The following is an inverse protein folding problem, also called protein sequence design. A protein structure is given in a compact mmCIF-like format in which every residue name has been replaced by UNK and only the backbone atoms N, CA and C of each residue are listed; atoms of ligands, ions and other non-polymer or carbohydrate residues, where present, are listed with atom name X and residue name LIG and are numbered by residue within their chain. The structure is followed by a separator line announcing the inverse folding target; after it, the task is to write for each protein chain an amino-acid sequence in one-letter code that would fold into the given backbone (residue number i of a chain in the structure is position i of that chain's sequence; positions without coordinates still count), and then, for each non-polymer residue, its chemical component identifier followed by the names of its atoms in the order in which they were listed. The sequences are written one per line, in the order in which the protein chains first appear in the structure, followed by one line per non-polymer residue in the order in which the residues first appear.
data_IF_745193925025
#
_entry.id   IF_745193925025
#
_cell.length_a   1.000
_cell.length_b   1.000
_cell.length_c   1.000
_cell.angle_alpha   90.00
_cell.angle_beta   90.00
_cell.angle_gamma   90.00
#
_symmetry.space_group_name_H-M   'P 1'
#
loop_
_entity.id
_entity.type
_entity.pdbx_description
1 polymer ?
#
# COMPACT_ATOMS: atom_id res chain seq x y z
N UNK A 1 28.35 -3.75 -23.93
CA UNK A 1 27.26 -4.22 -23.04
C UNK A 1 26.30 -2.66 -22.75
N UNK A 2 26.27 -2.71 -24.14
CA UNK A 2 25.17 -0.90 -24.02
C UNK A 2 23.64 -1.26 -24.09
N UNK A 3 23.41 -2.62 -25.07
CA UNK A 3 22.13 -3.14 -25.16
C UNK A 3 21.43 -3.38 -23.86
N UNK A 4 21.79 -3.75 -23.09
CA UNK A 4 21.16 -4.66 -21.85
C UNK A 4 20.79 -3.27 -21.05
N UNK A 5 21.89 -2.03 -21.20
CA UNK A 5 21.79 -0.73 -20.12
C UNK A 5 20.29 0.21 -21.00
N UNK A 6 20.50 0.02 -21.87
CA UNK A 6 19.11 0.42 -23.09
C UNK A 6 18.52 0.15 -22.66
N UNK A 7 18.12 -1.55 -22.57
CA UNK A 7 16.78 -1.97 -22.36
C UNK A 7 17.04 -1.81 -20.87
N UNK A 8 17.20 -1.72 -19.71
CA UNK A 8 16.82 -1.16 -18.68
C UNK A 8 16.58 0.00 -18.52
N UNK A 9 16.99 0.93 -19.29
CA UNK A 9 16.42 2.24 -18.91
C UNK A 9 15.10 2.54 -19.48
N UNK A 10 14.90 2.11 -20.79
CA UNK A 10 13.41 1.55 -21.70
C UNK A 10 12.57 1.48 -20.79
N UNK A 11 12.55 -0.05 -19.77
CA UNK A 11 11.95 -0.64 -18.73
C UNK A 11 11.88 0.49 -17.27
N UNK A 12 12.71 1.46 -17.39
CA UNK A 12 12.19 2.47 -16.31
C UNK A 12 11.75 3.95 -16.53
N UNK A 13 11.35 3.69 -18.17
CA UNK A 13 10.38 4.92 -18.39
C UNK A 13 9.30 4.90 -17.71
N UNK A 14 9.02 6.52 -17.06
CA UNK A 14 7.56 6.07 -16.78
C UNK A 14 6.44 6.31 -18.00
N UNK A 15 6.98 6.93 -18.89
CA UNK A 15 6.24 6.82 -20.37
C UNK A 15 5.38 5.12 -20.56
N UNK A 16 6.52 4.29 -20.73
CA UNK A 16 6.39 2.69 -21.44
C UNK A 16 5.96 2.37 -19.84
N UNK A 17 6.07 2.51 -18.73
CA UNK A 17 5.16 2.10 -17.55
C UNK A 17 3.92 2.44 -17.41
N UNK A 18 3.39 3.29 -18.04
CA UNK A 18 2.05 4.02 -18.11
C UNK A 18 0.97 2.92 -19.05
N UNK A 19 1.95 3.02 -20.42
CA UNK A 19 1.41 2.60 -21.83
C UNK A 19 1.17 0.67 -21.24
N UNK A 20 1.98 0.17 -20.42
CA UNK A 20 2.17 -1.13 -20.13
C UNK A 20 1.16 -1.54 -18.86
N UNK A 21 1.23 -0.42 -17.81
CA UNK A 21 -0.08 -0.77 -16.75
C UNK A 21 -1.59 -0.31 -17.54
N UNK A 22 -1.58 0.65 -18.13
CA UNK A 22 -3.04 0.53 -19.08
C UNK A 22 -3.45 -0.66 -19.74
N UNK A 23 -2.72 -1.01 -20.46
CA UNK A 23 -3.01 -2.60 -20.98
C UNK A 23 -3.04 -3.72 -20.54
N UNK A 24 -2.18 -3.84 -19.26
CA UNK A 24 -2.57 -4.90 -18.29
C UNK A 24 -3.84 -4.48 -17.70
N UNK A 25 -4.91 -3.33 -16.87
CA UNK A 25 -5.74 -3.22 -16.64
C UNK A 25 -6.80 -3.01 -17.62
N UNK A 26 -6.52 -3.58 -19.04
CA UNK A 26 -7.48 -3.47 -20.30
C UNK A 26 -8.11 -5.25 -20.45
N UNK A 27 -6.85 -5.63 -20.64
CA UNK A 27 -6.68 -7.66 -20.79
C UNK A 27 -6.83 -7.50 -19.53
N UNK A 28 -7.06 -7.53 -17.88
CA UNK A 28 -7.52 -8.20 -16.90
C UNK A 28 -8.99 -7.83 -16.67
N UNK A 29 -9.54 -6.51 -17.01
CA UNK A 29 -10.90 -6.15 -17.38
C UNK A 29 -11.82 -6.93 -17.97
N UNK A 30 -11.34 -7.24 -19.09
CA UNK A 30 -11.74 -8.04 -19.97
C UNK A 30 -12.33 -9.62 -19.35
N UNK A 31 -11.14 -9.67 -18.20
CA UNK A 31 -11.54 -10.86 -17.99
C UNK A 31 -12.44 -10.90 -16.42
N UNK A 32 -12.93 -9.78 -16.35
CA UNK A 32 -13.97 -9.44 -15.27
C UNK A 32 -13.30 -8.72 -13.93
N UNK A 33 -11.80 -8.49 -14.08
CA UNK A 33 -11.43 -8.24 -12.84
C UNK A 33 -10.61 -6.91 -13.01
N UNK A 34 -11.32 -6.08 -11.80
CA UNK A 34 -10.53 -4.45 -12.06
C UNK A 34 -8.95 -4.46 -10.80
N UNK A 35 -8.44 -3.59 -12.23
CA UNK A 35 -6.61 -4.06 -11.64
C UNK A 35 -6.31 -2.57 -11.33
N UNK A 36 -6.26 -2.48 -10.30
CA UNK A 36 -5.42 -1.67 -9.44
C UNK A 36 -4.04 -1.28 -9.20
N UNK A 37 -2.73 -0.63 -10.05
CA UNK A 37 -1.54 -0.56 -9.78
C UNK A 37 -1.42 0.66 -8.09
N UNK A 38 -0.25 0.07 -7.51
CA UNK A 38 -0.24 1.07 -6.27
C UNK A 38 1.38 1.55 -6.69
N UNK A 39 1.47 3.16 -6.61
CA UNK A 39 3.02 3.25 -6.86
C UNK A 39 3.19 4.00 -5.68
N UNK A 40 4.04 3.04 -4.54
CA UNK A 40 4.29 3.41 -2.85
C UNK A 40 4.83 4.93 -2.88
N UNK A 41 4.63 5.47 -2.46
CA UNK A 41 5.41 6.84 -1.96
C UNK A 41 6.40 6.29 -0.56
N UNK A 42 7.52 6.70 -0.12
CA UNK A 42 7.83 6.85 0.63
C UNK A 42 7.87 7.33 1.96
N UNK A 43 7.15 7.31 3.05
CA UNK A 43 7.26 7.56 4.59
C UNK A 43 8.33 7.48 5.36
N UNK A 44 8.14 6.91 6.00
CA UNK A 44 9.14 6.57 6.84
C UNK A 44 9.20 5.08 7.40
N UNK A 45 10.36 4.66 7.72
CA UNK A 45 11.17 3.14 7.92
C UNK A 45 10.62 2.73 9.64
N UNK A 46 9.82 1.83 9.66
CA UNK A 46 10.58 0.89 10.99
C UNK A 46 11.17 -0.04 11.38
N UNK A 47 12.65 -0.37 12.01
CA UNK A 47 13.30 -1.61 12.12
C UNK A 47 13.08 -1.89 12.98
N UNK A 48 12.87 -3.29 12.88
CA UNK A 48 12.35 -4.56 13.94
C UNK A 48 13.11 -5.84 13.65
N UNK A 49 12.92 -6.66 14.57
CA UNK A 49 13.23 -7.94 14.20
C UNK A 49 12.41 -9.16 14.24
N UNK A 50 12.15 -9.93 13.27
CA UNK A 50 11.49 -11.15 13.22
C UNK A 50 12.13 -12.44 13.51
N UNK A 51 10.80 -13.21 14.58
CA UNK A 51 11.73 -14.47 14.79
C UNK A 51 12.68 -14.20 16.23
N UNK A 52 12.36 -13.07 16.78
CA UNK A 52 13.94 -12.90 17.74
C UNK A 52 15.13 -12.44 17.27
N UNK A 53 15.24 -12.66 15.75
CA UNK A 53 17.07 -12.76 15.35
C UNK A 53 16.73 -11.09 14.04
N UNK A 54 15.79 -11.81 13.32
CA UNK A 54 16.08 -11.96 11.83
C UNK A 54 15.64 -10.43 11.66
N UNK A 55 16.67 -9.60 11.31
CA UNK A 55 16.48 -7.66 11.28
C UNK A 55 15.38 -7.71 9.89
N UNK A 56 14.49 -7.06 10.04
CA UNK A 56 13.27 -6.49 9.21
C UNK A 56 12.96 -5.17 9.12
N UNK A 57 12.67 -4.56 8.21
CA UNK A 57 12.26 -3.70 7.83
C UNK A 57 10.72 -3.47 7.44
N UNK A 58 9.92 -2.35 7.75
CA UNK A 58 8.49 -1.94 7.48
C UNK A 58 8.83 -0.84 6.37
N UNK A 59 8.28 -0.66 5.63
CA UNK A 59 8.06 0.86 5.05
C UNK A 59 6.85 1.06 5.24
N UNK A 60 6.60 2.31 6.00
CA UNK A 60 5.11 2.70 6.37
C UNK A 60 5.42 4.07 5.00
N UNK A 61 4.60 3.38 3.89
CA UNK A 61 4.33 3.91 2.48
C UNK A 61 3.07 4.92 2.62
N UNK A 62 2.63 5.75 1.46
CA UNK A 62 1.63 6.23 1.43
C UNK A 62 1.41 6.09 -0.46
N UNK A 63 0.07 5.83 -0.78
CA UNK A 63 -0.10 5.76 -2.05
C UNK A 63 -2.25 6.27 -2.21
N UNK A 64 -2.31 7.17 -2.97
CA UNK A 64 -3.74 7.81 -2.95
C UNK A 64 -4.98 6.85 -3.58
N UNK A 65 -4.64 5.74 -4.15
CA UNK A 65 -5.71 4.63 -4.01
C UNK A 65 -6.26 4.08 -3.31
N UNK A 66 -4.99 4.06 -1.95
CA UNK A 66 -5.85 3.60 -0.78
C UNK A 66 -6.55 4.24 0.01
N UNK A 67 -7.99 3.57 0.28
CA UNK A 67 -8.71 4.18 1.03
C UNK A 67 -7.99 5.51 2.59
N UNK A 68 -8.98 6.65 2.55
CA UNK A 68 -8.47 7.55 3.75
C UNK A 68 -8.85 6.85 4.65
N UNK A 69 -7.87 7.53 5.95
CA UNK A 69 -8.40 7.08 7.60
C UNK A 69 -9.50 7.86 7.61
N UNK A 70 -10.15 7.18 8.41
CA UNK A 70 -11.48 7.52 9.67
C UNK A 70 -11.09 7.76 10.13
N UNK A 71 -12.13 9.27 11.26
CA UNK A 71 -12.10 8.91 12.56
C UNK A 71 -13.85 8.99 13.32
N UNK A 72 -13.62 8.59 13.97
CA UNK A 72 -15.48 8.28 14.74
C UNK A 72 -14.86 9.33 16.08
N UNK A 73 -15.75 10.20 16.80
CA UNK A 73 -15.15 10.25 17.82
C UNK A 73 -15.60 9.45 19.01
N UNK A 74 -15.36 9.44 20.63
CA UNK A 74 -15.77 8.31 21.33
C UNK A 74 -15.10 8.55 22.76
N UNK A 75 -15.98 8.57 23.56
CA UNK A 75 -15.95 9.04 25.17
C UNK A 75 -14.20 8.58 25.14
N UNK A 76 -13.45 9.77 25.53
CA UNK A 76 -11.78 9.86 25.52
C UNK A 76 -11.07 9.64 24.49
N UNK A 77 -11.33 10.06 22.99
CA UNK A 77 -10.43 10.24 21.78
C UNK A 77 -11.59 9.83 20.81
N UNK A 78 -10.38 9.14 19.87
CA UNK A 78 -10.98 9.03 18.46
C UNK A 78 -10.73 7.46 18.55
N UNK A 79 -11.41 6.95 17.31
CA UNK A 79 -11.63 5.39 17.36
C UNK A 79 -11.17 5.73 15.55
N UNK A 80 -10.58 5.11 15.32
CA UNK A 80 -9.66 5.11 13.99
C UNK A 80 -9.88 3.97 12.96
N UNK A 81 -10.38 4.07 12.09
CA UNK A 81 -10.11 2.94 10.61
C UNK A 81 -8.72 3.50 9.64
N UNK A 82 -8.13 2.60 9.61
CA UNK A 82 -6.72 2.83 9.10
C UNK A 82 -6.79 2.17 7.92
N UNK A 83 -7.31 2.12 6.35
CA UNK A 83 -7.05 1.18 5.38
C UNK A 83 -6.15 0.94 4.81
N UNK A 84 -5.22 0.16 4.70
CA UNK A 84 -4.00 -0.27 4.11
C UNK A 84 -3.89 -1.29 3.06
N UNK A 85 -3.13 -1.52 2.60
CA UNK A 85 -2.50 -2.16 1.33
C UNK A 85 -0.97 -3.00 1.74
N UNK A 86 -0.86 -4.67 1.65
CA UNK A 86 -0.05 -4.96 1.98
C UNK A 86 0.67 -5.93 1.24
N UNK A 87 1.49 -5.85 -0.03
CA UNK A 87 1.85 -6.89 -0.45
C UNK A 87 3.08 -7.80 0.42
N UNK A 88 3.25 -9.19 -0.51
CA UNK A 88 3.77 -9.96 0.56
C UNK A 88 5.61 -9.47 0.62
N UNK A 89 5.62 -9.75 1.84
CA UNK A 89 7.29 -9.67 2.56
C UNK A 89 8.49 -9.63 1.21
N UNK A 90 9.19 -8.80 1.20
CA UNK A 90 10.58 -9.53 -0.02
C UNK A 90 11.42 -9.58 0.73
N UNK A 91 12.71 -10.21 0.31
CA UNK A 91 14.01 -10.53 0.88
C UNK A 91 14.79 -10.12 -0.33
N UNK A 92 15.89 -9.12 0.28
CA UNK A 92 16.65 -7.96 -0.56
C UNK A 92 18.02 -8.04 0.26
N UNK A 93 19.17 -8.34 -0.84
CA UNK A 93 20.41 -8.14 0.05
C UNK A 93 20.69 -6.78 -0.47
N UNK A 94 21.29 -6.93 1.25
CA UNK A 94 22.00 -5.68 1.31
C UNK A 94 22.96 -5.04 1.29
N UNK A 95 23.50 -4.08 1.77
CA UNK A 95 24.77 -3.67 1.98
C UNK A 95 25.99 -4.96 2.55
N UNK A 96 27.12 -5.35 2.12
CA UNK A 96 27.88 -6.91 2.41
C UNK A 96 27.52 -7.91 2.48
N UNK A 97 26.17 -8.12 1.57
CA UNK A 97 25.99 -9.54 1.34
C UNK A 97 24.52 -9.60 2.57
N UNK A 98 24.30 -9.00 3.59
CA UNK A 98 23.54 -9.15 4.30
C UNK A 98 21.55 -9.80 4.04
N UNK A 99 21.28 -10.65 4.12
CA UNK A 99 19.97 -10.62 3.48
C UNK A 99 19.32 -9.77 4.21
N UNK A 100 18.14 -8.84 4.16
CA UNK A 100 17.18 -8.48 4.99
C UNK A 100 15.68 -8.50 4.56
N UNK A 101 14.96 -8.65 5.21
CA UNK A 101 13.35 -8.65 5.31
C UNK A 101 12.32 -7.29 4.93
N UNK A 102 11.64 -7.16 4.05
CA UNK A 102 11.24 -5.91 3.90
C UNK A 102 9.91 -5.80 3.46
N UNK A 103 9.04 -5.46 4.14
CA UNK A 103 7.10 -5.04 4.22
C UNK A 103 7.03 -3.46 3.52
N UNK A 104 6.20 -3.83 2.81
CA UNK A 104 5.49 -2.33 2.40
C UNK A 104 4.41 -2.14 2.89
N UNK A 105 3.90 -1.38 4.31
CA UNK A 105 2.73 -0.99 4.26
C UNK A 105 2.37 0.02 4.17
N UNK A 106 1.04 0.61 3.00
CA UNK A 106 0.62 1.31 2.08
C UNK A 106 -0.38 1.68 2.73
N UNK A 107 -0.34 2.99 3.04
CA UNK A 107 -1.28 3.77 3.73
C UNK A 107 -2.27 5.16 2.88
N UNK A 108 -2.93 5.87 2.88
CA UNK A 108 -3.42 6.68 2.21
C UNK A 108 -2.03 7.83 2.79
N UNK A 109 -2.31 9.05 1.64
CA UNK A 109 -1.24 10.51 2.14
C UNK A 109 -1.93 11.42 3.27
N UNK A 110 -3.31 11.35 3.62
CA UNK A 110 -3.23 11.78 4.42
C UNK A 110 -3.41 11.01 5.58
N UNK A 111 -2.88 9.24 6.27
CA UNK A 111 -2.67 8.99 7.07
C UNK A 111 -1.13 9.66 7.45
N UNK A 112 -0.35 9.82 6.51
CA UNK A 112 1.03 10.15 6.36
C UNK A 112 1.12 11.97 7.05
N UNK A 113 0.18 12.38 6.96
CA UNK A 113 -0.04 13.92 7.27
C UNK A 113 0.00 13.94 8.40
N UNK A 114 -1.54 12.67 9.05
CA UNK A 114 -1.25 13.12 10.50
C UNK A 114 -0.20 12.72 11.69
N UNK A 115 0.40 11.74 11.12
CA UNK A 115 1.41 10.76 11.43
C UNK A 115 2.83 11.80 11.81
N UNK A 116 3.28 12.78 10.53
CA UNK A 116 3.83 13.59 10.80
C UNK A 116 3.46 15.15 11.63
N UNK A 117 2.42 14.87 12.20
CA UNK A 117 1.89 15.96 12.81
C UNK A 117 1.38 16.16 14.16
N UNK A 118 1.74 14.28 14.90
CA UNK A 118 1.22 13.53 15.51
C UNK A 118 2.09 12.56 16.08
N UNK A 119 2.87 12.69 17.36
CA UNK A 119 3.91 11.61 17.59
C UNK A 119 2.63 10.17 18.15
N UNK A 120 1.84 10.59 18.80
CA UNK A 120 0.38 9.64 19.15
C UNK A 120 -0.15 9.17 17.48
N UNK A 121 -0.54 9.43 16.54
CA UNK A 121 -0.77 9.18 15.37
C UNK A 121 0.17 8.02 14.60
N UNK A 122 1.85 9.00 15.14
CA UNK A 122 2.39 8.12 14.17
C UNK A 122 2.92 6.82 15.33
N UNK A 123 2.54 6.66 16.47
CA UNK A 123 2.79 5.31 17.21
C UNK A 123 1.49 4.48 16.83
N UNK A 124 0.09 5.01 16.52
CA UNK A 124 -0.82 3.95 15.72
C UNK A 124 -0.74 3.48 14.68
N UNK A 125 -0.16 4.21 13.81
CA UNK A 125 -0.08 3.57 12.48
C UNK A 125 1.36 2.89 11.98
N UNK A 126 2.44 2.75 13.15
CA UNK A 126 3.65 2.07 13.39
C UNK A 126 2.72 0.48 13.89
N UNK A 127 1.96 0.95 14.92
CA UNK A 127 1.31 -0.02 15.31
C UNK A 127 0.44 -0.89 14.60
N UNK A 128 -0.45 -0.27 13.61
CA UNK A 128 -1.17 -0.73 13.13
C UNK A 128 -0.21 -1.72 11.61
N UNK A 129 0.60 -1.11 10.98
CA UNK A 129 1.68 -1.73 10.33
C UNK A 129 2.25 -2.78 10.82
N UNK A 130 2.71 -3.29 12.03
CA UNK A 130 3.27 -4.14 12.93
C UNK A 130 1.81 -5.25 12.63
N UNK A 131 0.72 -5.07 12.86
CA UNK A 131 -0.25 -5.86 13.41
C UNK A 131 -0.54 -6.45 11.85
N UNK A 132 -0.46 -5.94 10.99
CA UNK A 132 -0.72 -5.82 9.72
C UNK A 132 -0.11 -6.68 8.96
N UNK A 133 1.04 -6.89 9.39
CA UNK A 133 2.44 -7.92 8.97
C UNK A 133 2.17 -8.98 9.69
N UNK A 134 1.99 -8.65 11.05
CA UNK A 134 2.40 -10.18 11.62
C UNK A 134 0.70 -10.93 11.47
N UNK A 135 -0.75 -10.78 10.93
CA UNK A 135 -1.42 -11.28 10.91
C UNK A 135 -1.55 -11.94 9.50
N UNK A 136 -1.13 -10.79 8.42
CA UNK A 136 -1.46 -11.10 7.11
C UNK A 136 0.23 -11.71 6.29
N UNK A 137 1.13 -11.86 7.17
CA UNK A 137 2.43 -12.82 6.91
C UNK A 137 2.26 -13.83 7.91
N UNK A 138 1.63 -14.26 8.62
CA UNK A 138 2.16 -15.23 9.59
C UNK A 138 3.07 -15.31 10.40
N UNK A 139 3.73 -13.95 10.50
CA UNK A 139 5.02 -13.52 11.58
C UNK A 139 5.09 -13.01 12.59
N UNK A 140 6.14 -13.13 13.76
CA UNK A 140 6.05 -12.50 15.01
C UNK A 140 7.28 -10.99 15.10
N UNK A 141 6.86 -10.44 15.18
CA UNK A 141 7.58 -8.91 15.33
C UNK A 141 7.73 -8.35 16.29
N UNK A 142 9.53 -8.09 16.99
CA UNK A 142 9.65 -7.53 18.60
C UNK A 142 8.99 -6.69 18.55
N UNK A 143 7.85 -5.67 19.18
CA UNK A 143 7.86 -4.37 19.61
C UNK A 143 8.25 -3.82 20.30
N UNK A 144 8.78 -4.40 20.95
CA UNK A 144 10.04 -4.05 22.56
C UNK A 144 11.47 -3.25 21.39
N UNK A 145 11.76 -4.17 20.64
CA UNK A 145 12.80 -3.28 19.53
C UNK A 145 12.69 -2.52 18.68
N UNK A 146 11.66 -2.06 18.71
CA UNK A 146 10.56 -1.25 17.00
C UNK A 146 10.98 -0.29 16.96
N UNK A 147 11.68 0.98 16.22
CA UNK A 147 12.30 1.63 16.10
C UNK A 147 12.09 2.82 14.95
N UNK A 148 11.72 3.93 14.57
CA UNK A 148 11.74 4.80 13.57
C UNK A 148 13.56 5.08 13.12
N UNK A 149 13.35 4.54 11.72
CA UNK A 149 15.04 4.80 11.00
C UNK A 149 15.34 6.77 10.95
N UNK A 150 15.98 6.93 11.50
CA UNK A 150 15.94 8.81 11.32
C UNK A 150 16.52 8.94 9.66
N UNK A 151 15.90 10.07 9.27
CA UNK A 151 15.81 9.97 7.97
C UNK A 151 15.98 9.15 6.55
N UNK A 152 15.41 8.09 6.87
CA UNK A 152 15.24 7.01 6.08
C UNK A 152 13.91 7.29 5.56
N UNK A 153 12.94 7.19 4.40
CA UNK A 153 12.17 7.44 4.36
C UNK A 153 11.68 6.26 3.24
N UNK A 154 11.73 5.44 3.09
CA UNK A 154 12.03 4.14 2.13
C UNK A 154 13.19 3.56 2.32
N UNK A 155 13.07 1.88 2.61
CA UNK A 155 14.31 0.87 2.12
C UNK A 155 14.05 -0.09 1.08
N UNK A 156 15.08 -0.07 0.42
CA UNK A 156 14.82 -1.55 -0.55
C UNK A 156 14.78 -0.74 -2.18
N UNK A 157 14.55 -1.57 -2.94
CA UNK A 157 13.74 -0.74 -4.29
C UNK A 157 11.77 -0.74 -4.06
N UNK A 158 11.80 0.56 -4.50
CA UNK A 158 10.18 0.48 -4.71
C UNK A 158 9.76 -0.22 -5.52
N UNK A 159 8.89 -1.43 -5.49
CA UNK A 159 7.93 -1.85 -6.29
C UNK A 159 6.72 -1.27 -6.59
N UNK A 160 5.66 -1.30 -7.81
CA UNK A 160 4.02 -1.02 -7.93
C UNK A 160 3.30 -2.15 -7.77
N UNK A 161 3.03 -2.64 -6.62
CA UNK A 161 2.54 -3.75 -6.46
C UNK A 161 1.01 -3.54 -6.76
N UNK A 162 -0.04 -4.31 -7.22
CA UNK A 162 -1.24 -4.33 -7.80
C UNK A 162 -2.16 -5.49 -6.88
N UNK A 163 -3.28 -4.34 -6.87
CA UNK A 163 -4.48 -4.64 -6.15
C UNK A 163 -5.72 -5.41 -7.42
N UNK A 164 -6.16 -6.53 -7.40
CA UNK A 164 -6.61 -7.04 -8.11
C UNK A 164 -8.47 -6.82 -6.80
N UNK A 165 -9.47 -6.41 -7.60
CA UNK A 165 -10.73 -7.10 -7.55
C UNK A 165 -11.85 -6.92 -8.57
N UNK A 166 -13.14 -8.13 -8.24
CA UNK A 166 -13.98 -8.48 -9.11
C UNK A 166 -14.57 -7.45 -9.21
N UNK A 167 -14.75 -6.84 -10.75
CA UNK A 167 -15.49 -5.61 -10.97
C UNK A 167 -17.16 -5.70 -10.85
N UNK A 168 -17.26 -4.78 -10.29
CA UNK A 168 -19.03 -4.62 -9.81
C UNK A 168 -19.71 -4.74 -10.95
N UNK A 169 -20.34 -5.56 -10.78
CA UNK A 169 -21.55 -5.92 -11.86
C UNK A 169 -22.44 -4.49 -12.09
N UNK A 170 -22.59 -3.67 -12.67
CA UNK A 170 -23.06 -2.52 -12.57
C UNK A 170 -24.49 -2.65 -12.13
N UNK A 171 -24.77 -1.74 -11.09
CA UNK A 171 -26.28 -1.51 -10.54
C UNK A 171 -26.85 -1.17 -11.82
N UNK A 172 -27.65 -1.82 -12.80
CA UNK A 172 -28.39 -1.55 -13.76
C UNK A 172 -29.42 -1.52 -12.63
N UNK A 173 -29.63 0.06 -12.36
CA UNK A 173 -30.81 0.89 -11.52
C UNK A 173 -32.40 0.14 -12.47
N UNK A 174 -33.27 -0.23 -11.96
CA UNK A 174 -34.39 -0.50 -12.80
C UNK A 174 -34.84 0.86 -12.91
N UNK A 175 -34.84 1.77 -14.37
CA UNK A 175 -36.40 2.66 -14.68
C UNK A 175 -37.01 2.25 -14.45
N UNK A 176 -37.59 3.09 -13.47
CA UNK A 176 -38.97 2.90 -13.13
C UNK A 176 -39.98 3.28 -14.22
N UNK A 177 -40.90 2.28 -14.89
CA UNK A 177 -41.81 2.92 -16.11
C UNK A 177 -42.54 4.15 -15.40
N UNK A 178 -42.39 4.88 -15.93
CA UNK A 178 -43.17 6.18 -15.56
C UNK A 178 -44.38 6.31 -16.15
N UNK A 179 -45.35 5.93 -14.99
CA UNK A 179 -46.99 6.14 -15.62
C UNK A 179 -47.33 7.33 -16.18
N UNK A 180 -47.23 7.55 -16.92
CA UNK A 180 -47.71 8.59 -18.02
C UNK A 180 -49.12 9.12 -17.41
N UNK A 181 -49.91 10.08 -16.93
CA UNK A 181 -51.62 10.26 -16.95
C UNK A 181 -52.00 10.48 -18.00
N UNK A 182 -52.88 10.30 -18.77
CA UNK A 182 -53.57 10.28 -19.81
C UNK A 182 -54.72 11.41 -19.57
N UNK A 183 -54.62 12.55 -20.60
CA UNK A 183 -55.68 13.57 -20.28
C UNK A 183 -57.26 13.23 -21.23
N UNK A 184 -58.03 14.27 -20.66
CA UNK A 184 -59.43 14.09 -20.19
C UNK A 184 -60.12 14.01 -21.88
#
# INVERSE_FOLDING_TARGET
QALFAEFAAELSDPAQRRVYEQELTALERERGVELRFLHPAGGFVLLTSQGGSRRCYLNVCSDPAVAAPRAVAERGGHRWTLPYALPPGREELGRRGRRRLIYDVVFHPAALGLAARSARFRRLLSDTAMDAVEQRCGVRLDRRNAAVLRGTRYRGVPQAPVIRSPLRAGTCSPESPGISPEPP
#
